data_IF_608823090100
#
_entry.id   IF_608823090100
#
_cell.length_a   1.000
_cell.length_b   1.000
_cell.length_c   1.000
_cell.angle_alpha   90.00
_cell.angle_beta   90.00
_cell.angle_gamma   90.00
#
_symmetry.space_group_name_H-M   'P 1'
#
loop_
_entity.id
_entity.type
_entity.pdbx_description
1 polymer ?
#
# COMPACT_ATOMS: atom_id res chain seq x y z
N UNK A 1 6.47 7.02 21.22
CA UNK A 1 6.06 7.23 19.68
C UNK A 1 4.91 7.98 19.08
N UNK A 2 4.17 7.58 19.49
CA UNK A 2 2.50 8.63 19.47
C UNK A 2 2.75 9.38 20.39
N UNK A 3 2.60 9.40 22.17
CA UNK A 3 2.96 10.24 22.62
C UNK A 3 3.56 11.71 22.59
N UNK A 4 4.59 11.48 21.50
CA UNK A 4 5.38 13.23 20.97
C UNK A 4 4.74 13.70 19.75
N UNK A 5 3.84 12.95 19.07
CA UNK A 5 2.96 13.50 18.11
C UNK A 5 1.75 13.16 17.54
N UNK A 6 0.58 13.02 18.64
CA UNK A 6 -0.06 12.13 18.37
C UNK A 6 -0.97 12.80 17.19
N UNK A 7 -1.19 14.06 16.68
CA UNK A 7 -2.00 14.43 15.36
C UNK A 7 -0.94 13.57 13.95
N UNK A 8 -0.12 12.81 14.53
CA UNK A 8 0.00 11.92 13.13
C UNK A 8 -0.06 10.21 13.20
N UNK A 9 -0.64 10.34 14.68
CA UNK A 9 -0.64 8.44 15.18
C UNK A 9 -1.88 8.42 14.56
N UNK A 10 -2.06 7.47 13.42
CA UNK A 10 -3.03 6.76 13.10
C UNK A 10 -4.27 5.74 14.16
N UNK A 11 -3.30 5.52 14.47
CA UNK A 11 -4.16 4.75 15.62
C UNK A 11 -4.63 5.31 16.69
N UNK A 12 -4.51 6.76 16.88
CA UNK A 12 -5.24 7.39 17.72
C UNK A 12 -5.79 7.95 17.69
N UNK A 13 -6.09 9.50 16.35
CA UNK A 13 -6.88 9.84 16.06
C UNK A 13 -7.57 9.83 14.52
N UNK A 14 -7.57 8.42 14.11
CA UNK A 14 -7.71 7.92 13.07
C UNK A 14 -7.34 9.16 11.64
N UNK A 15 -9.12 9.20 10.82
CA UNK A 15 -9.19 9.36 9.60
C UNK A 15 -8.56 10.90 9.75
N UNK A 16 -8.42 11.65 10.89
CA UNK A 16 -7.94 13.25 10.97
C UNK A 16 -5.97 12.96 10.50
N UNK A 17 -5.66 11.67 10.97
CA UNK A 17 -3.97 11.94 10.84
C UNK A 17 -3.97 11.58 9.58
N UNK A 18 -4.51 11.35 8.50
CA UNK A 18 -4.24 10.47 7.12
C UNK A 18 -4.00 11.92 6.57
N UNK A 19 -4.70 13.00 6.49
CA UNK A 19 -3.76 14.04 5.74
C UNK A 19 -3.06 15.17 6.50
N UNK A 20 -2.93 14.67 7.67
CA UNK A 20 -1.73 15.04 8.13
C UNK A 20 -0.11 15.40 7.75
N UNK A 21 0.64 16.61 7.52
CA UNK A 21 2.07 16.42 6.71
C UNK A 21 3.17 16.77 8.14
N UNK A 22 4.04 15.71 8.20
CA UNK A 22 4.94 15.97 9.39
C UNK A 22 6.09 16.73 8.29
N UNK A 23 6.55 17.78 8.78
CA UNK A 23 7.53 18.84 7.95
C UNK A 23 8.57 18.24 7.45
N UNK A 24 8.19 18.49 6.26
CA UNK A 24 9.11 17.72 4.93
C UNK A 24 9.04 16.58 5.07
N UNK A 25 7.64 15.98 4.79
CA UNK A 25 6.67 14.53 4.43
C UNK A 25 6.12 14.58 3.65
N UNK A 26 5.47 13.56 3.58
CA UNK A 26 4.26 13.12 2.96
C UNK A 26 2.98 12.77 3.47
N UNK A 27 1.62 13.11 3.45
CA UNK A 27 0.50 12.63 4.24
C UNK A 27 0.11 10.93 3.21
N UNK A 28 -0.95 10.65 4.64
CA UNK A 28 -1.26 9.35 4.31
C UNK A 28 -1.79 9.17 2.94
N UNK A 29 -2.72 10.21 2.27
CA UNK A 29 -3.42 10.79 1.32
C UNK A 29 -2.36 10.89 0.07
N UNK A 30 -1.22 11.59 0.34
CA UNK A 30 -0.62 11.65 -0.85
C UNK A 30 -0.15 10.30 -1.29
N UNK A 31 0.86 9.76 -0.30
CA UNK A 31 1.33 8.53 -0.52
C UNK A 31 0.68 7.58 -0.67
N UNK A 32 -0.93 7.36 -1.16
CA UNK A 32 -1.84 6.68 -1.58
C UNK A 32 -2.18 7.03 -3.29
N UNK A 33 -2.96 8.71 -3.46
CA UNK A 33 -2.49 9.29 -4.92
C UNK A 33 -1.64 8.94 -5.77
N UNK A 34 -0.32 9.18 -5.14
CA UNK A 34 1.15 8.93 -5.74
C UNK A 34 1.46 7.52 -6.05
N UNK A 35 1.42 6.39 -5.17
CA UNK A 35 0.87 4.61 -5.43
C UNK A 35 0.04 4.54 -6.45
N UNK A 36 -1.46 4.71 -6.11
CA UNK A 36 -1.78 3.86 -7.45
C UNK A 36 -1.85 5.10 -8.31
N UNK A 37 -1.47 6.24 -8.75
CA UNK A 37 -1.27 6.90 -9.88
C UNK A 37 0.12 5.79 -10.47
N UNK A 38 1.12 5.29 -9.69
CA UNK A 38 2.36 4.34 -10.61
C UNK A 38 2.00 2.79 -10.28
N UNK A 39 1.04 2.86 -9.52
CA UNK A 39 0.13 1.08 -10.01
C UNK A 39 -0.60 1.12 -11.42
N UNK A 40 -1.50 1.98 -11.63
CA UNK A 40 -2.23 1.91 -12.70
C UNK A 40 -1.46 2.37 -13.81
N UNK A 41 -0.57 3.11 -14.01
CA UNK A 41 0.32 3.80 -15.01
C UNK A 41 1.32 1.93 -15.04
N UNK A 42 1.95 1.43 -14.18
CA UNK A 42 2.37 0.28 -14.93
C UNK A 42 1.26 -0.81 -15.21
N UNK A 43 0.47 -0.97 -14.65
CA UNK A 43 -0.89 -2.28 -14.98
C UNK A 43 -0.87 -1.89 -16.39
N UNK A 44 -1.74 -0.67 -17.16
CA UNK A 44 -1.71 -0.33 -18.04
C UNK A 44 -0.51 -0.21 -19.32
N UNK A 45 0.33 -0.44 -18.60
CA UNK A 45 1.64 -0.45 -19.48
C UNK A 45 2.26 -2.02 -20.13
N UNK A 46 1.75 -2.79 -19.24
CA UNK A 46 1.98 -4.60 -19.12
C UNK A 46 1.33 -5.16 -20.14
N UNK A 47 2.59 -6.01 -21.28
CA UNK A 47 1.34 -6.33 -21.72
C UNK A 47 1.18 -8.22 -21.15
N UNK A 48 -0.17 -8.73 -22.19
CA UNK A 48 -0.84 -9.95 -21.08
C UNK A 48 -0.35 -11.12 -20.64
N UNK A 49 1.47 -11.05 -21.67
CA UNK A 49 1.97 -12.32 -21.22
C UNK A 49 3.43 -11.88 -20.12
N UNK A 50 3.25 -10.79 -19.86
CA UNK A 50 4.35 -10.09 -19.22
C UNK A 50 4.32 -10.48 -17.89
N UNK A 51 4.87 -10.71 -16.93
CA UNK A 51 5.75 -10.27 -15.54
C UNK A 51 6.86 -9.40 -14.71
N UNK A 52 6.60 -8.97 -14.31
CA UNK A 52 7.22 -8.00 -13.74
C UNK A 52 7.29 -8.39 -12.22
N UNK A 53 8.19 -7.69 -11.47
CA UNK A 53 8.77 -7.66 -9.63
C UNK A 53 8.91 -6.11 -9.31
N UNK A 54 7.99 -5.92 -8.41
CA UNK A 54 8.27 -4.28 -7.80
C UNK A 54 8.81 -4.34 -6.46
N UNK A 55 9.94 -4.32 -6.69
CA UNK A 55 10.15 -3.98 -5.19
C UNK A 55 10.32 -2.46 -4.44
N UNK A 56 9.35 -2.60 -3.74
CA UNK A 56 9.45 -1.37 -2.68
C UNK A 56 8.69 -1.76 -1.00
N UNK A 57 8.16 -0.57 -0.49
CA UNK A 57 7.86 -0.33 1.03
C UNK A 57 6.86 -1.27 1.61
N UNK A 58 6.36 -1.37 2.60
CA UNK A 58 5.21 -1.79 3.36
C UNK A 58 3.96 -0.74 3.05
N UNK A 59 4.16 0.50 3.22
CA UNK A 59 3.06 1.47 2.60
C UNK A 59 3.05 1.15 1.32
N UNK A 60 3.74 1.61 0.22
CA UNK A 60 3.04 1.76 -0.98
C UNK A 60 2.37 -0.19 -1.30
N UNK A 61 3.42 -1.16 -0.67
CA UNK A 61 1.65 -2.34 -1.00
C UNK A 61 1.04 -2.55 -0.36
N UNK A 62 0.67 -1.52 0.69
CA UNK A 62 -0.58 -1.59 1.49
C UNK A 62 -1.31 -0.85 0.78
N UNK A 63 -1.02 0.03 -0.02
CA UNK A 63 -1.96 0.88 -0.45
C UNK A 63 -2.70 0.13 -2.06
N UNK A 64 -1.43 -0.54 -2.34
CA UNK A 64 -2.08 -1.27 -3.59
C UNK A 64 -3.11 -2.57 -3.31
N UNK A 65 -2.90 -3.14 -2.02
CA UNK A 65 -3.90 -4.42 -1.62
C UNK A 65 -5.23 -3.58 -0.88
N UNK A 66 -5.14 -2.12 -0.66
CA UNK A 66 -6.00 -1.85 -0.50
C UNK A 66 -7.42 -1.22 -1.42
N UNK A 67 -6.42 -1.14 -2.39
CA UNK A 67 -7.27 -0.82 -4.09
C UNK A 67 -7.95 -2.28 -3.94
N UNK A 68 -7.32 -3.45 -4.10
CA UNK A 68 -7.66 -4.98 -4.77
C UNK A 68 -8.70 -4.92 -3.96
N UNK A 69 -8.69 -4.66 -2.24
CA UNK A 69 -9.75 -5.20 -1.29
C UNK A 69 -11.04 -4.01 -0.92
N UNK A 70 -10.52 -3.38 -1.87
CA UNK A 70 -11.70 -1.33 -1.13
C UNK A 70 -11.40 -1.56 -0.11
N UNK A 71 -10.38 -1.25 0.58
CA UNK A 71 -9.98 -0.57 1.91
C UNK A 71 -10.07 0.90 2.10
N UNK A 72 -10.26 1.54 2.96
CA UNK A 72 -10.08 3.18 3.36
C UNK A 72 -9.01 3.22 3.81
N UNK A 73 -8.54 4.24 3.63
CA UNK A 73 -6.67 4.95 4.36
C UNK A 73 -6.32 4.25 5.58
N UNK A 74 -7.24 3.88 6.61
CA UNK A 74 -6.90 3.57 7.82
C UNK A 74 -6.46 2.21 7.93
N UNK A 75 -7.73 1.16 7.11
CA UNK A 75 -7.68 -0.24 7.51
C UNK A 75 -6.73 -0.65 6.23
N UNK A 76 -6.27 0.39 4.93
CA UNK A 76 -4.90 -0.05 4.50
C UNK A 76 -3.94 -0.25 5.71
N UNK A 77 -3.71 0.88 6.04
CA UNK A 77 -2.44 1.31 7.45
C UNK A 77 -2.55 -0.04 8.09
N UNK A 78 -3.46 0.36 8.92
CA UNK A 78 -3.19 -0.56 10.30
C UNK A 78 -4.63 -2.22 9.96
N UNK A 79 -4.54 -2.27 9.08
CA UNK A 79 -5.18 -3.63 9.08
C UNK A 79 -4.31 -4.58 7.72
N UNK A 80 -3.36 -4.20 7.99
CA UNK A 80 -2.16 -5.14 7.09
C UNK A 80 -1.14 -5.53 7.29
N UNK A 81 -0.62 -6.59 7.30
CA UNK A 81 0.68 -6.83 7.80
C UNK A 81 1.64 -6.93 6.56
N UNK A 82 2.57 -6.57 6.62
CA UNK A 82 3.79 -6.82 5.86
C UNK A 82 5.34 -7.40 6.32
N UNK A 83 6.01 -7.72 6.10
CA UNK A 83 6.70 -8.81 7.07
C UNK A 83 7.98 -8.25 5.34
N UNK A 84 9.16 -8.36 6.30
CA UNK A 84 10.22 -7.57 5.29
C UNK A 84 10.88 -9.04 4.50
N UNK A 85 11.23 -9.01 3.05
CA UNK A 85 11.19 -9.99 2.30
C UNK A 85 10.00 -10.64 1.95
N UNK A 86 9.10 -10.55 2.44
CA UNK A 86 7.83 -11.27 1.79
C UNK A 86 7.18 -10.81 0.37
N UNK A 87 6.65 -11.87 -0.34
CA UNK A 87 6.30 -11.83 -1.75
C UNK A 87 4.68 -11.65 -1.43
N UNK A 88 4.03 -10.93 -2.75
CA UNK A 88 3.05 -10.73 -3.18
C UNK A 88 2.28 -10.68 -4.66
N UNK A 89 1.15 -11.59 -4.67
CA UNK A 89 1.29 -11.99 -6.28
C UNK A 89 -0.40 -11.18 -6.89
N UNK A 90 -0.12 -10.68 -7.55
CA UNK A 90 -1.28 -10.03 -8.51
C UNK A 90 -1.29 -10.62 -9.37
N UNK A 91 -2.12 -11.20 -10.50
CA UNK A 91 -2.67 -11.84 -11.53
C UNK A 91 -3.21 -10.88 -12.59
N UNK A 92 -2.99 -9.95 -13.40
CA UNK A 92 -3.76 -9.49 -14.17
C UNK A 92 -4.57 -9.68 -15.47
N UNK A 93 -5.59 -10.37 -15.05
CA UNK A 93 -6.69 -11.35 -15.78
C UNK A 93 -7.20 -9.85 -16.54
N UNK A 94 -8.28 -9.81 -16.50
CA UNK A 94 -9.52 -8.74 -16.90
C UNK A 94 -9.98 -7.74 -15.96
N UNK A 95 -9.39 -8.38 -14.72
CA UNK A 95 -9.22 -7.50 -13.33
C UNK A 95 -8.09 -8.20 -12.65
N UNK A 96 -7.28 -6.66 -12.05
CA UNK A 96 -6.71 -7.22 -10.84
C UNK A 96 -6.96 -8.27 -9.91
N UNK A 97 -6.66 -9.71 -9.62
CA UNK A 97 -6.77 -10.45 -8.86
C UNK A 97 -5.82 -10.86 -8.00
N UNK A 98 -5.67 -10.76 -6.33
CA UNK A 98 -4.75 -10.76 -5.68
C UNK A 98 -4.21 -12.80 -5.21
N UNK A 99 -3.27 -13.21 -5.91
CA UNK A 99 -3.44 -14.59 -5.23
C UNK A 99 -2.49 -15.33 -4.29
N UNK A 100 -1.38 -14.23 -4.28
CA UNK A 100 -1.12 -14.67 -2.08
C UNK A 100 -0.35 -13.48 -2.16
N UNK A 101 -0.33 -13.11 -0.78
CA UNK A 101 -0.19 -11.87 -0.04
C UNK A 101 0.61 -12.37 1.35
N UNK A 102 2.22 -11.57 1.40
CA UNK A 102 2.98 -11.10 2.21
C UNK A 102 3.26 -12.71 2.65
N UNK A 103 3.62 -13.76 1.62
CA UNK A 103 4.51 -14.88 1.54
C UNK A 103 6.01 -14.86 1.93
N UNK A 104 6.13 -15.83 3.01
CA UNK A 104 7.58 -15.83 3.37
C UNK A 104 8.03 -16.83 3.52
N UNK A 105 6.98 -18.27 3.44
CA UNK A 105 7.60 -19.52 3.37
C UNK A 105 8.73 -20.07 2.23
N UNK A 106 9.52 -19.06 1.98
CA UNK A 106 11.30 -19.08 1.09
C UNK A 106 12.26 -18.90 2.01
N UNK A 107 12.20 -17.93 3.15
CA UNK A 107 12.99 -17.49 3.92
C UNK A 107 13.58 -18.25 5.11
#
# INVERSE_FOLDING_TARGET
MCEQFPEYALEVVGHAATGERPRGGESFLDLRDRVLTAWRGLVDGLDTDETVVVVTHGGPTRFVLADLKGLDVVEAILGQEQDNGALTEVRLANAPELVSENETGFL
#
